data_IF_283764378820
#
_entry.id   IF_283764378820
#
_cell.length_a   1.000
_cell.length_b   1.000
_cell.length_c   1.000
_cell.angle_alpha   90.00
_cell.angle_beta   90.00
_cell.angle_gamma   90.00
#
_symmetry.space_group_name_H-M   'P 1'
#
loop_
_entity.id
_entity.type
_entity.pdbx_description
1 polymer ?
#
# COMPACT_ATOMS: atom_id res chain seq x y z
N UNK A 1 -9.72 -6.25 -14.73
CA UNK A 1 -9.68 -5.40 -16.19
C UNK A 1 -10.11 -3.70 -15.41
N UNK A 2 -9.29 -2.86 -15.92
CA UNK A 2 -9.30 -1.97 -15.06
C UNK A 2 -10.37 -0.64 -15.19
N UNK A 3 -11.30 -1.46 -15.75
CA UNK A 3 -12.80 -1.21 -16.61
C UNK A 3 -14.06 -1.93 -15.07
N UNK A 4 -13.95 -2.98 -14.61
CA UNK A 4 -15.00 -3.30 -13.82
C UNK A 4 -15.76 -2.25 -12.99
N UNK A 5 -16.66 -2.61 -13.27
CA UNK A 5 -17.59 -2.10 -11.48
C UNK A 5 -17.06 -2.47 -10.57
N UNK A 6 -16.39 -3.26 -10.42
CA UNK A 6 -15.73 -3.78 -8.89
C UNK A 6 -15.02 -2.96 -8.42
N UNK A 7 -14.23 -2.17 -9.13
CA UNK A 7 -12.82 -1.39 -9.05
C UNK A 7 -13.59 -0.18 -7.99
N UNK A 8 -12.73 -0.10 -7.24
CA UNK A 8 -12.93 0.66 -5.69
C UNK A 8 -12.31 2.16 -5.66
N UNK A 9 -12.77 3.14 -5.11
CA UNK A 9 -11.63 4.11 -5.43
C UNK A 9 -10.44 4.27 -4.30
N UNK A 10 -10.14 4.68 -4.10
CA UNK A 10 -8.64 4.79 -3.06
C UNK A 10 -9.45 5.11 -1.70
N UNK A 11 -10.33 5.87 -1.92
CA UNK A 11 -11.37 6.34 -0.27
C UNK A 11 -11.94 5.19 0.18
N UNK A 12 -12.62 4.41 -0.79
CA UNK A 12 -13.40 3.38 -0.72
C UNK A 12 -12.56 2.22 -0.17
N UNK A 13 -11.61 2.06 -0.68
CA UNK A 13 -10.36 1.25 0.29
C UNK A 13 -10.06 1.69 1.43
N UNK A 14 -9.95 2.66 1.63
CA UNK A 14 -9.28 3.44 3.07
C UNK A 14 -10.74 2.81 3.74
N UNK A 15 -11.85 3.01 3.98
CA UNK A 15 -13.19 3.32 4.46
C UNK A 15 -12.82 1.13 4.92
N UNK A 16 -12.88 0.52 3.64
CA UNK A 16 -13.04 -0.80 3.71
C UNK A 16 -11.72 -1.32 5.13
N UNK A 17 -10.87 -0.89 4.70
CA UNK A 17 -9.53 -1.11 5.46
C UNK A 17 -9.92 -1.20 6.32
N UNK A 18 -10.30 0.20 7.16
CA UNK A 18 -10.87 0.67 8.87
C UNK A 18 -11.61 -0.21 9.62
N UNK A 19 -12.58 -1.11 8.42
CA UNK A 19 -14.02 -1.36 8.92
C UNK A 19 -12.81 -3.31 8.78
N UNK A 20 -12.17 -3.68 8.32
CA UNK A 20 -11.45 -4.72 8.67
C UNK A 20 -10.46 -5.22 9.62
N UNK A 21 -9.77 -3.42 9.66
CA UNK A 21 -8.79 -3.66 11.12
C UNK A 21 -10.24 -3.91 12.36
N UNK A 22 -10.95 -3.12 11.92
CA UNK A 22 -11.99 -3.50 13.52
C UNK A 22 -12.32 -4.85 13.68
N UNK A 23 -12.51 -5.34 12.52
CA UNK A 23 -13.89 -6.42 12.84
C UNK A 23 -12.35 -7.72 12.87
N UNK A 24 -11.09 -7.61 12.32
CA UNK A 24 -10.02 -8.79 13.09
C UNK A 24 -9.14 -8.17 13.86
N UNK A 25 -9.54 -7.56 14.58
CA UNK A 25 -9.05 -7.01 16.10
C UNK A 25 -7.90 -6.28 16.31
N UNK A 26 -7.62 -5.46 15.30
CA UNK A 26 -6.51 -4.61 15.49
C UNK A 26 -6.04 -3.63 15.46
N UNK A 27 -7.36 -3.26 15.91
CA UNK A 27 -7.65 -2.04 16.09
C UNK A 27 -7.09 -0.98 17.37
N UNK A 28 -6.50 -2.17 18.16
CA UNK A 28 -5.29 -1.76 19.02
C UNK A 28 -4.28 -1.43 19.10
N UNK A 29 -3.81 -1.61 17.41
CA UNK A 29 -2.21 -1.45 17.54
C UNK A 29 -1.99 -0.18 17.28
N UNK A 30 -0.92 0.03 17.78
CA UNK A 30 -0.11 1.92 17.94
C UNK A 30 0.23 1.91 16.35
N UNK A 31 -0.19 3.74 16.40
CA UNK A 31 1.10 3.81 14.91
C UNK A 31 2.02 3.68 14.92
N UNK A 32 3.06 3.12 15.46
CA UNK A 32 4.68 2.72 15.98
C UNK A 32 4.55 1.35 15.32
N UNK A 33 3.59 0.79 15.63
CA UNK A 33 3.48 -0.92 15.19
C UNK A 33 3.11 -0.93 14.15
N UNK A 34 1.81 -0.19 13.83
CA UNK A 34 1.20 -0.09 12.40
C UNK A 34 2.42 0.19 11.26
N UNK A 35 3.27 1.19 11.59
CA UNK A 35 4.64 1.56 10.86
C UNK A 35 5.56 0.79 10.51
N UNK A 36 6.31 -0.01 11.74
CA UNK A 36 7.07 -0.79 11.26
C UNK A 36 6.64 -2.33 10.87
N UNK A 37 5.32 -2.74 11.20
CA UNK A 37 4.89 -3.57 9.86
C UNK A 37 4.90 -3.61 8.80
N UNK A 38 4.80 -2.17 8.24
CA UNK A 38 4.64 -1.11 6.98
C UNK A 38 6.49 -1.84 6.02
N UNK A 39 6.92 -0.84 7.02
CA UNK A 39 8.47 -1.38 6.60
C UNK A 39 8.51 -2.64 6.62
N UNK A 40 8.69 -3.29 7.22
CA UNK A 40 8.59 -5.20 7.13
C UNK A 40 8.15 -5.59 6.20
N UNK A 41 7.14 -5.21 5.66
CA UNK A 41 6.43 -5.89 4.23
C UNK A 41 7.38 -5.25 3.23
N UNK A 42 7.99 -3.57 3.18
CA UNK A 42 8.28 -3.52 2.52
C UNK A 42 9.75 -4.00 2.14
N UNK A 43 9.70 -4.60 3.11
CA UNK A 43 11.18 -5.43 2.71
C UNK A 43 11.16 -6.44 2.41
N UNK A 44 9.64 -7.37 2.55
CA UNK A 44 9.52 -8.61 1.61
C UNK A 44 8.98 -8.64 0.79
N UNK A 45 8.28 -7.58 -0.11
CA UNK A 45 8.36 -6.92 -1.54
C UNK A 45 10.32 -7.19 -1.99
N UNK A 46 10.75 -5.94 -1.34
CA UNK A 46 12.12 -5.97 -1.78
C UNK A 46 12.81 -7.56 -2.12
N UNK A 47 12.65 -8.74 -1.14
CA UNK A 47 12.84 -9.65 -1.67
C UNK A 47 12.10 -10.80 -2.18
N UNK A 48 10.95 -10.32 -2.36
CA UNK A 48 10.25 -11.09 -4.22
C UNK A 48 10.61 -10.61 -4.99
N UNK A 49 10.45 -9.62 -5.26
CA UNK A 49 11.21 -8.77 -6.17
C UNK A 49 12.28 -9.27 -6.86
N UNK A 50 13.58 -9.24 -5.86
CA UNK A 50 14.87 -9.74 -5.95
C UNK A 50 14.89 -11.11 -6.43
N UNK A 51 14.07 -12.11 -5.87
CA UNK A 51 14.19 -13.53 -6.07
C UNK A 51 13.68 -13.38 -7.22
N UNK A 52 12.61 -13.01 -7.93
CA UNK A 52 11.84 -12.60 -9.47
C UNK A 52 12.93 -12.54 -10.15
N UNK A 53 14.06 -11.90 -10.11
CA UNK A 53 14.64 -11.36 -11.14
C UNK A 53 16.24 -12.48 -10.76
N UNK A 54 16.15 -12.97 -9.77
CA UNK A 54 17.38 -13.81 -9.79
C UNK A 54 17.19 -15.70 -10.13
N UNK A 55 16.14 -15.98 -9.72
CA UNK A 55 15.91 -17.03 -9.81
C UNK A 55 15.30 -17.69 -10.83
N UNK A 56 15.73 -19.12 -11.13
CA UNK A 56 14.58 -19.60 -12.39
C UNK A 56 14.34 -20.51 -11.78
N UNK A 57 13.07 -20.13 -11.13
CA UNK A 57 11.84 -21.02 -10.50
C UNK A 57 10.45 -20.98 -11.05
N UNK A 58 9.24 -21.44 -10.87
CA UNK A 58 8.43 -21.13 -11.18
C UNK A 58 7.71 -19.74 -11.05
N UNK A 59 7.87 -19.27 -12.80
CA UNK A 59 7.56 -17.84 -13.01
C UNK A 59 6.45 -17.39 -12.32
N UNK A 60 5.32 -18.18 -12.29
CA UNK A 60 4.20 -17.94 -12.42
C UNK A 60 3.84 -17.72 -10.22
N UNK A 61 4.87 -18.45 -9.44
CA UNK A 61 4.48 -18.10 -8.09
C UNK A 61 5.55 -17.26 -7.76
N UNK A 62 6.58 -17.26 -8.31
CA UNK A 62 7.07 -15.71 -7.92
C UNK A 62 6.38 -14.00 -8.38
N UNK A 63 5.92 -14.54 -9.57
CA UNK A 63 4.88 -12.86 -9.88
C UNK A 63 3.45 -13.39 -8.77
N UNK A 64 3.07 -14.23 -8.12
CA UNK A 64 1.77 -14.17 -7.77
C UNK A 64 2.60 -13.93 -5.77
N UNK A 65 3.98 -13.84 -5.35
CA UNK A 65 4.37 -13.34 -4.56
C UNK A 65 4.64 -11.74 -4.50
N UNK A 66 5.61 -11.25 -5.58
CA UNK A 66 5.15 -9.67 -5.78
C UNK A 66 4.05 -9.25 -5.77
N UNK A 67 3.00 -9.56 -6.28
CA UNK A 67 1.55 -9.13 -6.26
C UNK A 67 0.78 -9.38 -4.84
N UNK A 68 2.03 -10.12 -3.89
CA UNK A 68 0.78 -10.77 -2.52
C UNK A 68 1.17 -9.12 -1.47
N UNK A 69 2.82 -9.04 -1.89
CA UNK A 69 3.68 -8.53 -0.92
C UNK A 69 3.26 -6.66 -1.26
N UNK A 70 2.57 -6.74 -2.52
CA UNK A 70 2.67 -5.92 -3.13
C UNK A 70 1.53 -5.03 -2.21
N UNK A 71 0.29 -5.72 -2.68
CA UNK A 71 -0.70 -6.03 -1.65
C UNK A 71 -0.89 -5.37 -0.38
N UNK A 72 -0.37 -6.37 0.25
CA UNK A 72 0.46 -6.19 1.36
C UNK A 72 0.58 -4.69 2.08
N UNK A 73 1.78 -4.39 1.31
CA UNK A 73 2.53 -2.85 1.39
C UNK A 73 1.06 -1.80 1.40
N UNK A 74 0.26 -1.93 0.57
CA UNK A 74 -0.79 -1.04 0.48
C UNK A 74 -1.67 -1.02 1.57
N UNK A 75 -1.97 -2.29 1.81
CA UNK A 75 -2.63 -2.54 2.86
C UNK A 75 -2.99 -1.57 4.03
N UNK A 76 -1.22 -1.89 4.67
CA UNK A 76 -0.48 -1.34 5.79
C UNK A 76 -0.55 -0.27 5.89
N UNK A 77 -0.17 0.86 4.32
CA UNK A 77 0.11 2.14 3.90
C UNK A 77 -1.46 2.92 4.28
N UNK A 78 -2.75 2.52 3.61
CA UNK A 78 -4.17 2.46 3.95
C UNK A 78 -3.97 2.86 5.45
N UNK A 79 -3.93 1.55 6.24
CA UNK A 79 -4.34 1.48 7.41
C UNK A 79 -3.83 2.66 8.58
N UNK A 80 -2.62 2.75 8.15
CA UNK A 80 -1.27 3.76 8.80
C UNK A 80 -1.93 5.03 8.45
N UNK A 81 -2.87 5.41 7.13
CA UNK A 81 -3.45 6.98 6.93
C UNK A 81 -4.49 7.29 7.64
N UNK A 82 -5.03 5.84 8.05
CA UNK A 82 -6.70 5.96 8.93
C UNK A 82 -6.36 6.20 10.00
N UNK A 83 -5.09 5.80 10.52
CA UNK A 83 -5.01 6.25 11.98
C UNK A 83 -4.66 7.64 12.45
N UNK A 84 -3.90 8.13 10.97
CA UNK A 84 -3.15 9.20 11.55
C UNK A 84 -4.32 10.40 10.37
N UNK A 85 -5.92 10.03 10.22
CA UNK A 85 -6.65 10.71 9.74
C UNK A 85 -5.76 11.34 8.72
N UNK A 86 -5.54 10.90 7.49
CA UNK A 86 -5.14 11.31 6.73
C UNK A 86 -5.85 10.41 5.04
N UNK A 87 -6.51 11.86 4.14
CA UNK A 87 -7.41 11.12 3.07
C UNK A 87 -6.47 11.36 2.12
N UNK A 88 -5.42 9.93 1.73
CA UNK A 88 -4.56 9.61 1.14
C UNK A 88 -5.04 10.37 -0.64
N UNK A 89 -5.89 10.00 -0.81
CA UNK A 89 -7.20 10.61 -2.42
C UNK A 89 -6.40 11.93 -2.38
N UNK A 90 -6.58 12.69 -1.28
CA UNK A 90 -6.53 14.28 -1.39
C UNK A 90 -4.96 14.35 -0.91
N UNK A 91 -4.26 13.98 -0.15
CA UNK A 91 -3.18 14.35 -0.09
C UNK A 91 -2.33 14.19 -1.27
N UNK A 92 -2.52 13.16 -1.90
CA UNK A 92 -1.86 12.93 -3.28
C UNK A 92 -2.02 13.84 -4.15
N UNK A 93 -3.27 14.24 -4.22
CA UNK A 93 -4.08 15.35 -5.05
C UNK A 93 -3.01 16.86 -4.71
N UNK A 94 -2.88 17.34 -3.35
CA UNK A 94 -2.32 17.88 -3.30
C UNK A 94 -0.94 18.56 -3.13
N UNK A 95 -0.37 17.12 -3.19
CA UNK A 95 1.08 16.83 -2.93
C UNK A 95 1.52 17.22 -4.78
N UNK A 96 0.72 16.77 -5.85
CA UNK A 96 1.10 16.45 -7.07
C UNK A 96 0.44 17.88 -7.86
N UNK A 97 -0.08 18.71 -6.99
CA UNK A 97 -0.39 20.32 -7.46
C UNK A 97 1.03 20.97 -6.86
N UNK A 98 1.43 20.58 -6.14
CA UNK A 98 2.95 21.02 -5.35
C UNK A 98 3.74 20.99 -6.10
N UNK A 99 3.72 19.51 -7.17
CA UNK A 99 5.30 18.98 -7.47
C UNK A 99 5.01 19.67 -9.47
N UNK A 100 3.58 20.40 -9.79
CA UNK A 100 3.42 20.26 -11.17
C UNK A 100 3.76 22.03 -10.97
N UNK A 101 3.50 22.65 -9.91
CA UNK A 101 4.15 24.32 -9.78
C UNK A 101 5.68 24.62 -9.58
N UNK A 102 6.23 23.37 -9.41
CA UNK A 102 7.57 23.58 -8.89
C UNK A 102 8.85 23.75 -10.24
N UNK A 103 9.32 24.66 -9.81
CA UNK A 103 10.43 24.75 -11.00
C UNK A 103 11.58 23.49 -10.50
N UNK A 104 11.57 22.84 -11.87
CA UNK A 104 12.83 21.76 -11.70
C UNK A 104 14.19 22.33 -12.35
N UNK A 105 14.53 23.54 -11.74
CA UNK A 105 16.03 23.87 -11.97
C UNK A 105 16.91 22.73 -11.88
N UNK A 106 17.94 23.04 -12.93
CA UNK A 106 19.02 21.93 -12.82
C UNK A 106 20.40 22.76 -13.16
#
# INVERSE_FOLDING_TARGET
NMNDSNDQTLSQYQRLIKQLVIERGFDGETISEVFTLLVEEVGELAKAIRKQNGQKVDKNSQVHDVEEEAADVFWLLLDLCNRLEIDLAKAFDNKELKNSTRKWSN
#
